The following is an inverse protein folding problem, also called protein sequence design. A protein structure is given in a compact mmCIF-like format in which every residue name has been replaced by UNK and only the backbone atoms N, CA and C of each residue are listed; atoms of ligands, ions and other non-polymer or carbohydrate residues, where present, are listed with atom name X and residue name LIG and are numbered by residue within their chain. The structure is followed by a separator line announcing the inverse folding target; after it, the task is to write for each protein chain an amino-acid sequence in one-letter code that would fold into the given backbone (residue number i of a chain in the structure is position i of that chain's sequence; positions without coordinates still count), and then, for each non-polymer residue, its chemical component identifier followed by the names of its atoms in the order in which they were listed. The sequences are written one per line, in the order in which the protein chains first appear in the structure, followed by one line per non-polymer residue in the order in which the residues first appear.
data_IF_980873156546
#
_entry.id   IF_980873156546
#
_cell.length_a   1.000
_cell.length_b   1.000
_cell.length_c   1.000
_cell.angle_alpha   90.00
_cell.angle_beta   90.00
_cell.angle_gamma   90.00
#
_symmetry.space_group_name_H-M   'P 1'
#
loop_
_entity.id
_entity.type
_entity.pdbx_description
1 polymer ?
#
# COMPACT_ATOMS: atom_id res chain seq x y z
N UNK A 1 28.76 4.06 -8.08
CA UNK A 1 28.89 4.33 -6.36
C UNK A 1 27.80 5.51 -5.85
N UNK A 2 28.00 4.71 -5.09
CA UNK A 2 25.95 5.28 -4.29
C UNK A 2 26.29 6.69 -3.70
N UNK A 3 25.62 7.60 -3.98
CA UNK A 3 25.08 9.00 -3.80
C UNK A 3 24.10 9.67 -3.48
N UNK A 4 24.45 10.16 -2.02
CA UNK A 4 23.22 11.12 -1.53
C UNK A 4 22.80 11.90 -2.13
N UNK A 5 21.85 12.05 -2.40
CA UNK A 5 20.90 13.14 -3.18
C UNK A 5 19.98 13.70 -2.38
N UNK A 6 20.30 14.62 -1.88
CA UNK A 6 18.97 15.61 -2.02
C UNK A 6 17.32 15.68 -2.09
N UNK A 7 16.31 15.22 -1.98
CA UNK A 7 15.31 15.13 -2.36
C UNK A 7 14.79 16.59 -3.24
N UNK A 8 14.97 17.93 -2.55
CA UNK A 8 14.76 19.03 -3.18
C UNK A 8 15.28 19.67 -4.54
N UNK A 9 16.50 18.84 -4.76
CA UNK A 9 17.11 19.08 -5.93
C UNK A 9 16.94 18.25 -7.13
N UNK A 10 16.15 17.18 -6.62
CA UNK A 10 15.45 16.45 -7.85
C UNK A 10 14.24 17.35 -8.62
N UNK A 11 14.14 16.86 -9.90
CA UNK A 11 13.01 17.84 -10.52
C UNK A 11 12.06 16.21 -10.85
N UNK A 12 10.88 16.64 -9.78
CA UNK A 12 9.68 15.68 -10.09
C UNK A 12 8.57 16.24 -10.15
N UNK A 13 8.06 15.66 -11.21
CA UNK A 13 6.45 15.80 -12.39
C UNK A 13 5.33 15.17 -11.48
N UNK A 14 4.64 15.51 -9.75
CA UNK A 14 4.01 14.86 -9.67
C UNK A 14 2.94 14.45 -10.41
N UNK A 15 2.43 15.33 -11.46
CA UNK A 15 1.27 15.01 -12.45
C UNK A 15 1.09 13.91 -13.65
N UNK A 16 2.67 13.74 -13.92
CA UNK A 16 3.57 12.45 -15.01
C UNK A 16 3.89 11.55 -14.24
N UNK A 17 3.80 11.60 -12.70
CA UNK A 17 4.57 10.18 -12.13
C UNK A 17 6.08 10.18 -12.01
N UNK A 18 6.82 11.04 -13.02
CA UNK A 18 8.30 11.42 -13.46
C UNK A 18 9.06 11.78 -12.55
N UNK A 19 10.91 11.42 -12.41
CA UNK A 19 11.50 11.36 -11.57
C UNK A 19 12.71 12.14 -12.65
N UNK A 20 13.33 12.82 -12.72
CA UNK A 20 14.81 13.00 -13.53
C UNK A 20 16.01 13.17 -12.31
N UNK A 21 16.95 12.49 -12.77
CA UNK A 21 18.20 12.88 -11.86
C UNK A 21 19.32 13.58 -12.54
N UNK A 22 19.93 14.07 -11.64
CA UNK A 22 21.11 14.76 -12.02
C UNK A 22 22.32 14.40 -13.04
N UNK A 23 23.32 14.11 -13.82
CA UNK A 23 24.22 13.60 -13.63
C UNK A 23 25.24 12.99 -12.46
N UNK A 24 26.01 12.27 -12.13
CA UNK A 24 26.70 12.38 -11.46
C UNK A 24 28.30 13.72 -11.70
N UNK A 25 29.44 13.42 -10.21
CA UNK A 25 30.57 14.30 -10.68
C UNK A 25 31.10 13.94 -12.09
N UNK A 26 31.20 13.03 -12.43
CA UNK A 26 31.79 12.34 -14.11
C UNK A 26 30.95 12.73 -15.10
N UNK A 27 29.87 13.19 -15.14
CA UNK A 27 28.75 13.61 -16.31
C UNK A 27 27.94 12.23 -16.23
N UNK A 28 27.67 11.04 -15.73
CA UNK A 28 27.30 10.17 -16.31
C UNK A 28 26.04 10.03 -15.73
N UNK A 29 24.80 9.40 -16.17
CA UNK A 29 23.88 9.07 -15.45
C UNK A 29 23.82 7.95 -14.48
N UNK A 30 22.70 7.65 -13.37
CA UNK A 30 22.38 7.19 -12.57
C UNK A 30 21.62 5.89 -12.77
N UNK A 31 21.62 4.25 -12.92
CA UNK A 31 21.26 3.31 -13.38
C UNK A 31 20.08 3.04 -12.05
N UNK A 32 19.94 3.05 -11.19
CA UNK A 32 19.44 2.56 -9.90
C UNK A 32 19.32 3.77 -8.88
N UNK A 33 18.31 3.90 -8.18
CA UNK A 33 18.14 4.83 -7.23
C UNK A 33 17.64 3.78 -5.81
N UNK A 34 17.84 4.00 -4.78
CA UNK A 34 17.54 3.56 -3.50
C UNK A 34 16.39 4.68 -2.66
N UNK A 35 15.58 4.54 -2.50
CA UNK A 35 14.56 5.38 -1.83
C UNK A 35 14.16 4.63 -0.58
N UNK A 36 14.19 5.56 0.80
CA UNK A 36 13.98 5.74 2.23
C UNK A 36 12.70 6.21 2.48
N UNK A 37 11.48 5.88 2.47
CA UNK A 37 9.82 7.02 2.87
C UNK A 37 9.75 5.93 3.89
N UNK A 38 8.42 6.95 4.49
CA UNK A 38 7.46 6.65 5.22
C UNK A 38 6.17 6.23 4.41
N UNK A 39 5.92 5.28 4.53
CA UNK A 39 4.39 4.86 3.91
C UNK A 39 3.16 5.48 4.92
N UNK A 40 2.26 5.60 4.50
CA UNK A 40 0.91 6.00 5.21
C UNK A 40 0.18 7.40 4.83
N UNK A 41 -1.06 7.40 5.04
CA UNK A 41 -1.95 8.43 5.38
C UNK A 41 -1.53 9.19 6.83
N UNK A 42 -1.19 10.63 6.41
CA UNK A 42 -1.04 11.42 7.69
C UNK A 42 -2.22 12.04 8.28
N UNK A 43 -3.34 11.57 7.86
CA UNK A 43 -4.98 11.57 8.03
C UNK A 43 -5.57 10.45 7.97
N UNK A 44 -6.26 9.40 8.56
CA UNK A 44 -7.21 8.35 7.66
C UNK A 44 -8.12 8.61 7.32
N UNK A 45 -8.78 8.84 6.31
CA UNK A 45 -10.12 9.07 5.90
C UNK A 45 -11.13 8.24 6.97
N UNK A 46 -12.54 8.94 7.04
CA UNK A 46 -13.38 8.51 7.94
C UNK A 46 -13.98 7.18 6.97
N UNK A 47 -14.15 7.13 5.54
CA UNK A 47 -14.47 5.55 5.66
C UNK A 47 -13.74 4.68 6.03
N UNK A 48 -12.11 4.25 6.01
CA UNK A 48 -11.23 4.25 6.55
C UNK A 48 -11.34 3.62 8.09
N UNK A 49 -11.51 4.83 8.21
CA UNK A 49 -11.84 4.11 9.91
C UNK A 49 -12.97 3.68 10.39
N UNK A 50 -14.24 4.10 9.85
CA UNK A 50 -15.72 3.34 9.45
C UNK A 50 -15.09 1.95 9.34
N UNK A 51 -14.66 1.20 8.48
CA UNK A 51 -14.64 0.14 7.76
C UNK A 51 -13.40 -0.56 8.76
N UNK A 52 -12.80 -0.38 9.28
CA UNK A 52 -11.83 -0.67 10.66
C UNK A 52 -12.92 -1.07 11.79
N UNK A 53 -13.50 0.01 12.09
CA UNK A 53 -14.50 -0.55 13.18
C UNK A 53 -15.17 -1.79 12.81
N UNK A 54 -16.19 -1.60 11.76
CA UNK A 54 -16.81 -2.75 10.98
C UNK A 54 -16.06 -4.04 11.55
N UNK A 55 -14.85 -4.10 11.19
CA UNK A 55 -14.45 -5.41 11.34
C UNK A 55 -14.00 -6.08 12.54
N UNK A 56 -13.33 -5.16 13.20
CA UNK A 56 -13.39 -5.13 14.61
C UNK A 56 -14.65 -5.99 14.92
N UNK A 57 -15.72 -4.93 14.95
CA UNK A 57 -17.30 -5.63 15.49
C UNK A 57 -17.62 -6.88 15.31
N UNK A 58 -17.37 -7.46 13.53
CA UNK A 58 -17.67 -8.16 12.86
C UNK A 58 -16.55 -9.57 13.41
N UNK A 59 -15.62 -9.04 13.42
CA UNK A 59 -14.00 -10.10 14.02
C UNK A 59 -14.85 -10.54 16.07
N UNK A 60 -15.41 -9.65 16.85
CA UNK A 60 -15.93 -10.23 17.81
C UNK A 60 -17.23 -10.74 17.33
N UNK A 61 -18.25 -10.80 16.66
CA UNK A 61 -19.33 -11.62 16.65
C UNK A 61 -19.23 -12.74 15.60
N UNK A 62 -18.55 -13.10 15.88
CA UNK A 62 -17.92 -14.35 15.06
C UNK A 62 -16.98 -15.22 16.31
N UNK A 63 -16.89 -15.33 16.79
CA UNK A 63 -16.24 -16.67 17.80
C UNK A 63 -15.70 -17.92 17.65
N UNK A 64 -14.83 -18.05 16.48
CA UNK A 64 -14.71 -19.06 15.63
C UNK A 64 -14.17 -18.72 14.53
N UNK A 65 -13.74 -17.56 13.68
CA UNK A 65 -13.32 -17.13 12.78
C UNK A 65 -12.76 -18.46 12.06
N UNK A 66 -12.45 -19.34 11.32
CA UNK A 66 -12.31 -20.56 10.78
C UNK A 66 -11.38 -19.58 9.71
N UNK A 67 -10.26 -19.24 9.78
CA UNK A 67 -9.19 -18.90 8.75
C UNK A 67 -8.68 -19.87 8.20
N UNK A 68 -9.54 -20.60 7.30
CA UNK A 68 -8.80 -21.51 6.21
C UNK A 68 -7.26 -21.38 5.69
N UNK A 69 -6.79 -21.68 6.08
CA UNK A 69 -4.88 -21.13 5.21
C UNK A 69 -5.16 -22.29 3.68
N UNK A 70 -4.47 -21.26 2.80
CA UNK A 70 -4.72 -22.06 2.01
C UNK A 70 -3.35 -22.27 1.52
N UNK A 71 -2.10 -22.64 0.60
CA UNK A 71 -1.00 -23.19 0.79
C UNK A 71 -0.65 -23.04 -0.92
N UNK A 72 -0.43 -21.87 -1.02
CA UNK A 72 0.33 -22.03 -2.83
C UNK A 72 1.54 -22.02 -2.72
N UNK A 73 2.16 -23.19 -3.17
CA UNK A 73 3.60 -22.87 -3.31
C UNK A 73 4.47 -22.78 -2.06
N UNK A 74 4.82 -21.05 -1.64
CA UNK A 74 5.79 -20.93 -0.75
C UNK A 74 4.56 -20.14 0.08
N UNK A 75 3.47 -19.67 -0.68
CA UNK A 75 2.86 -17.93 -0.11
C UNK A 75 1.45 -18.90 0.76
N UNK A 76 0.97 -18.44 2.04
CA UNK A 76 -0.09 -18.54 2.76
C UNK A 76 -0.83 -17.61 2.46
N UNK A 77 -2.52 -18.17 2.16
CA UNK A 77 -3.98 -16.70 2.09
C UNK A 77 -4.25 -17.47 3.12
N UNK A 78 -4.31 -16.80 4.01
CA UNK A 78 -5.74 -17.18 4.91
C UNK A 78 -7.01 -16.19 4.40
N UNK A 79 -8.01 -17.17 4.39
CA UNK A 79 -8.99 -17.03 3.59
C UNK A 79 -10.66 -16.86 5.10
N UNK A 80 -10.75 -15.13 5.40
CA UNK A 80 -11.35 -14.82 6.78
C UNK A 80 -12.76 -15.30 5.30
N UNK A 81 -13.72 -15.63 6.80
CA UNK A 81 -15.50 -16.00 6.22
C UNK A 81 -15.95 -14.20 5.43
N UNK A 82 -16.82 -14.40 4.68
CA UNK A 82 -17.00 -13.08 3.92
C UNK A 82 -18.15 -12.55 5.24
N UNK A 83 -17.79 -13.07 6.41
CA UNK A 83 -18.65 -12.08 7.68
C UNK A 83 -17.40 -11.28 7.97
N UNK A 84 -16.62 -11.33 7.81
CA UNK A 84 -15.27 -10.13 8.53
C UNK A 84 -15.08 -8.98 7.61
N UNK A 85 -15.48 -9.37 6.05
CA UNK A 85 -15.18 -8.26 5.02
C UNK A 85 -16.65 -8.51 4.27
N UNK A 86 -17.83 -8.39 4.76
CA UNK A 86 -19.06 -7.92 4.70
C UNK A 86 -19.12 -6.83 3.55
N UNK A 87 -19.88 -6.58 2.70
CA UNK A 87 -20.64 -6.01 1.59
C UNK A 87 -20.28 -4.27 2.23
N UNK A 88 -20.67 -3.94 3.26
CA UNK A 88 -20.65 -2.39 3.84
C UNK A 88 -18.92 -2.45 3.89
N UNK A 89 -18.16 -3.02 4.17
CA UNK A 89 -16.70 -2.67 4.44
C UNK A 89 -16.52 -2.75 3.19
N UNK A 90 -16.47 -3.44 2.13
CA UNK A 90 -16.05 -4.01 0.56
C UNK A 90 -16.45 -1.69 0.11
N UNK A 91 -18.06 -1.80 -0.30
CA UNK A 91 -17.80 -0.34 -0.06
C UNK A 91 -17.30 0.61 0.40
N UNK A 92 -17.04 0.56 1.43
CA UNK A 92 -16.25 1.66 2.03
C UNK A 92 -15.06 1.65 1.78
N UNK A 93 -14.46 0.32 1.29
CA UNK A 93 -12.90 0.05 1.46
C UNK A 93 -12.45 0.48 -0.22
N UNK A 94 -13.23 0.02 -1.36
CA UNK A 94 -13.59 0.13 -2.73
C UNK A 94 -12.77 1.46 -3.44
N UNK A 95 -12.49 2.70 -3.01
CA UNK A 95 -11.85 3.60 -3.82
C UNK A 95 -10.34 3.37 -2.76
N UNK A 96 -9.51 2.74 -2.22
CA UNK A 96 -8.47 2.65 -1.16
C UNK A 96 -7.75 1.29 -2.02
N UNK A 97 -8.66 0.35 -2.67
CA UNK A 97 -7.84 -0.67 -3.27
C UNK A 97 -7.14 -0.70 -4.51
N UNK A 98 -5.64 -1.47 -4.26
CA UNK A 98 -5.01 -1.21 -5.48
C UNK A 98 -5.49 -1.70 -6.83
N UNK A 99 -5.45 -1.15 -7.68
CA UNK A 99 -6.45 -1.84 -9.48
C UNK A 99 -4.71 -2.00 -9.96
N UNK A 100 -4.70 -3.29 -10.51
CA UNK A 100 -3.10 -3.04 -11.57
C UNK A 100 -3.83 -2.78 -12.63
N UNK A 101 -3.40 -1.52 -12.46
CA UNK A 101 -3.26 -1.14 -14.17
C UNK A 101 -2.38 -2.40 -15.19
N UNK A 102 -3.06 -2.64 -15.89
CA UNK A 102 -1.83 -3.94 -16.91
C UNK A 102 -0.75 -3.22 -18.06
#
# INVERSE_FOLDING_TARGET
MWNDLSVPDLDVSVDAGELSLPVNALGLAFSEIEVVYTAGLAALPNPVKVACAQIVRNAQSTPALNVRRGRLDRMYIDYFSDSLLDDTVRELLAPYVAQKVG
#
